data_IF_733295722030
#
_entry.id   IF_733295722030
#
_cell.length_a   1.000
_cell.length_b   1.000
_cell.length_c   1.000
_cell.angle_alpha   90.00
_cell.angle_beta   90.00
_cell.angle_gamma   90.00
#
_symmetry.space_group_name_H-M   'P 1'
#
loop_
_entity.id
_entity.type
_entity.pdbx_description
1 polymer ?
#
# COMPACT_ATOMS: atom_id res chain seq x y z
N UNK A 1 -8.87 0.22 5.06
CA UNK A 1 -8.84 -0.73 6.88
C UNK A 1 -9.58 -0.04 7.60
N UNK A 2 -10.37 0.20 8.77
CA UNK A 2 -11.12 1.22 9.71
C UNK A 2 -9.59 1.21 10.91
N UNK A 3 -8.99 1.87 10.77
CA UNK A 3 -8.29 1.97 12.04
C UNK A 3 -8.80 3.18 13.28
N UNK A 4 -9.00 2.70 13.98
CA UNK A 4 -10.46 3.35 15.32
C UNK A 4 -10.23 4.49 15.75
N UNK A 5 -9.84 5.62 14.44
CA UNK A 5 -9.54 7.21 14.28
C UNK A 5 -10.94 8.17 14.78
N UNK A 6 -10.93 8.55 15.62
CA UNK A 6 -11.83 9.68 15.80
C UNK A 6 -12.05 10.55 14.63
N UNK A 7 -13.57 10.53 14.26
CA UNK A 7 -14.20 11.49 13.04
C UNK A 7 -12.95 11.95 12.10
N UNK A 8 -13.19 11.96 10.57
CA UNK A 8 -12.30 12.32 9.77
C UNK A 8 -12.17 13.41 9.83
N UNK A 9 -13.31 14.11 10.48
CA UNK A 9 -12.68 15.72 11.26
C UNK A 9 -11.53 15.93 12.02
N UNK A 10 -11.50 14.69 12.54
CA UNK A 10 -10.25 15.11 13.78
C UNK A 10 -8.94 14.21 12.88
N UNK A 11 -9.13 14.01 11.64
CA UNK A 11 -7.85 13.67 11.13
C UNK A 11 -7.80 14.73 10.11
N UNK A 12 -8.23 15.43 9.67
CA UNK A 12 -8.66 16.53 9.18
C UNK A 12 -7.53 18.25 10.06
N UNK A 13 -8.34 17.75 11.41
CA UNK A 13 -7.61 18.41 12.14
C UNK A 13 -6.51 18.34 13.24
N UNK A 14 -5.71 17.37 12.94
CA UNK A 14 -4.10 16.83 13.24
C UNK A 14 -3.63 17.34 12.06
N UNK A 15 -3.12 19.09 12.44
CA UNK A 15 -2.46 19.74 11.76
C UNK A 15 -1.15 20.19 12.40
N UNK A 16 -0.33 20.46 12.34
CA UNK A 16 0.57 20.92 13.12
C UNK A 16 1.56 19.95 14.06
N UNK A 17 2.59 20.30 14.86
CA UNK A 17 3.37 19.54 15.21
C UNK A 17 2.81 19.37 16.96
N UNK A 18 3.18 18.22 17.62
CA UNK A 18 3.29 18.36 19.15
C UNK A 18 4.79 17.72 19.46
N UNK A 19 5.01 18.74 20.49
CA UNK A 19 6.82 17.99 21.16
C UNK A 19 7.80 18.58 19.83
N UNK A 20 7.57 19.25 18.74
CA UNK A 20 8.34 19.83 17.77
C UNK A 20 8.36 18.19 16.85
N UNK A 21 7.04 16.99 16.52
CA UNK A 21 6.90 16.27 15.65
C UNK A 21 6.23 16.62 15.13
N UNK A 22 5.89 16.43 13.57
CA UNK A 22 4.71 16.69 12.34
C UNK A 22 3.53 15.52 13.10
N UNK A 23 2.68 15.88 12.73
CA UNK A 23 1.37 14.73 13.46
C UNK A 23 1.04 14.22 12.17
N UNK A 24 1.26 14.40 10.81
CA UNK A 24 0.69 13.60 9.66
C UNK A 24 1.96 13.76 8.46
N UNK A 25 1.64 12.86 7.48
CA UNK A 25 2.38 12.74 6.33
C UNK A 25 3.32 14.34 5.83
N UNK A 26 2.30 14.97 5.70
CA UNK A 26 2.06 16.27 4.67
C UNK A 26 2.93 17.05 5.10
N UNK A 27 2.86 17.61 7.28
CA UNK A 27 3.78 18.45 8.12
C UNK A 27 5.18 17.74 7.93
N UNK A 28 4.58 16.80 7.90
CA UNK A 28 6.62 15.84 7.67
C UNK A 28 7.08 16.24 6.95
N UNK A 29 6.57 15.94 5.70
CA UNK A 29 7.50 16.50 4.46
C UNK A 29 7.38 18.18 4.03
N UNK A 30 7.08 19.09 4.93
CA UNK A 30 6.74 20.61 4.70
C UNK A 30 8.09 21.01 4.89
N UNK A 31 9.23 20.36 5.33
CA UNK A 31 10.49 20.90 5.04
C UNK A 31 11.64 20.82 4.16
N UNK A 32 10.89 20.06 3.20
CA UNK A 32 11.50 19.57 2.14
C UNK A 32 10.65 20.12 0.73
N UNK A 33 9.25 20.35 0.80
CA UNK A 33 8.29 20.71 0.23
C UNK A 33 7.97 21.98 0.13
N UNK A 34 8.42 22.75 1.01
CA UNK A 34 8.03 24.23 1.62
C UNK A 34 9.32 25.56 1.95
N UNK A 35 10.33 24.94 1.51
CA UNK A 35 11.52 25.07 1.62
C UNK A 35 12.40 25.31 3.61
N UNK A 36 11.69 24.65 3.88
CA UNK A 36 11.74 25.25 5.98
C UNK A 36 13.22 25.32 6.27
N UNK A 37 13.38 25.75 7.07
CA UNK A 37 15.11 25.88 7.24
C UNK A 37 15.13 24.61 8.24
N UNK A 38 14.45 23.36 8.72
CA UNK A 38 14.34 22.59 9.39
C UNK A 38 15.12 21.44 8.55
N UNK A 39 15.20 19.93 9.20
CA UNK A 39 15.13 18.79 8.78
C UNK A 39 14.29 18.37 8.60
N UNK A 40 13.52 17.29 7.82
CA UNK A 40 12.39 16.27 8.00
C UNK A 40 12.60 15.49 9.38
N UNK A 41 11.75 15.65 10.04
CA UNK A 41 11.67 14.92 11.48
C UNK A 41 10.50 13.56 11.11
N UNK A 42 10.99 12.54 12.53
CA UNK A 42 9.34 11.47 12.61
C UNK A 42 8.57 11.98 12.75
N UNK A 43 7.46 11.33 11.81
CA UNK A 43 6.08 11.75 12.58
C UNK A 43 5.71 11.28 13.70
N UNK A 44 5.09 11.71 14.31
CA UNK A 44 4.19 11.26 16.12
C UNK A 44 2.93 10.43 15.17
N UNK A 45 3.39 9.60 15.24
CA UNK A 45 2.34 8.28 14.83
C UNK A 45 1.21 7.91 15.87
N UNK A 46 0.06 8.15 15.03
CA UNK A 46 -0.87 7.60 16.05
C UNK A 46 -0.98 6.00 16.47
N UNK A 47 -1.17 5.16 17.79
CA UNK A 47 -0.70 3.81 17.84
C UNK A 47 -2.71 3.30 17.72
N UNK A 48 -3.12 2.30 17.02
CA UNK A 48 -3.59 1.94 16.84
C UNK A 48 -4.31 1.18 17.83
N UNK A 49 -5.70 1.54 18.21
CA UNK A 49 -6.27 0.66 19.87
C UNK A 49 -6.81 -0.67 19.32
N UNK A 50 -6.10 -1.89 20.43
CA UNK A 50 -6.27 -2.74 20.78
C UNK A 50 -4.66 -3.42 20.40
N UNK A 51 -3.98 -2.68 19.32
CA UNK A 51 -2.94 -3.69 18.88
C UNK A 51 -1.66 -2.63 19.01
N UNK A 52 -0.78 -2.70 20.32
CA UNK A 52 0.35 -2.26 20.91
C UNK A 52 1.59 -2.18 19.66
N UNK A 53 1.59 -3.13 18.58
CA UNK A 53 2.48 -2.97 17.84
C UNK A 53 1.87 -2.57 16.53
N UNK A 54 0.58 -1.82 15.78
CA UNK A 54 0.33 -1.31 14.83
C UNK A 54 0.41 0.56 15.15
N UNK A 55 0.87 1.10 14.25
CA UNK A 55 0.68 2.23 14.67
C UNK A 55 0.74 2.86 13.03
N UNK A 56 -0.12 3.97 12.68
CA UNK A 56 -0.72 4.97 11.91
C UNK A 56 0.10 6.04 11.63
N UNK A 57 0.68 6.36 10.60
CA UNK A 57 1.20 7.90 10.08
C UNK A 57 -0.06 7.94 9.51
N UNK A 58 -0.88 9.42 9.98
CA UNK A 58 -1.87 9.94 9.33
C UNK A 58 -1.88 10.49 7.67
N UNK A 59 -2.74 9.84 7.00
CA UNK A 59 -2.67 10.88 5.56
C UNK A 59 -3.15 12.74 5.57
N UNK A 60 -2.78 13.05 4.73
CA UNK A 60 -3.27 14.59 4.97
C UNK A 60 -3.97 15.16 3.25
N UNK A 61 -5.27 15.48 3.02
CA UNK A 61 -5.27 16.16 2.01
C UNK A 61 -5.03 17.09 1.12
N UNK A 62 -3.94 17.97 2.06
CA UNK A 62 -3.22 18.96 1.64
C UNK A 62 -1.91 18.68 0.88
N UNK A 63 -1.51 17.03 0.74
CA UNK A 63 -0.16 16.42 0.34
C UNK A 63 -0.53 16.34 -1.29
N UNK A 64 -1.44 16.98 -1.53
CA UNK A 64 -2.47 16.77 -2.69
C UNK A 64 -1.54 18.16 -3.72
N UNK A 65 -1.55 18.54 -2.67
CA UNK A 65 -0.21 20.43 -2.66
C UNK A 65 1.21 20.18 -3.81
N UNK A 66 1.31 19.12 -2.76
CA UNK A 66 3.08 18.38 -3.62
C UNK A 66 3.24 18.16 -4.87
N UNK A 67 1.69 17.31 -5.90
CA UNK A 67 1.54 16.50 -6.46
C UNK A 67 2.46 17.64 -7.46
N UNK A 68 1.98 18.43 -7.91
CA UNK A 68 2.30 19.47 -8.90
C UNK A 68 3.95 19.46 -8.70
N UNK A 69 4.44 19.88 -7.76
CA UNK A 69 6.20 20.00 -6.91
C UNK A 69 6.66 19.29 -7.39
N UNK A 70 6.45 17.95 -6.92
CA UNK A 70 6.80 16.68 -7.01
C UNK A 70 6.94 16.38 -8.61
N UNK A 71 6.05 16.28 -9.43
CA UNK A 71 5.97 15.76 -10.81
C UNK A 71 7.01 16.56 -11.83
N UNK A 72 7.22 18.11 -11.39
CA UNK A 72 7.99 18.74 -11.73
C UNK A 72 9.74 18.52 -11.24
N UNK A 73 9.74 18.03 -10.32
CA UNK A 73 11.04 17.57 -9.66
C UNK A 73 11.38 16.19 -10.39
N UNK A 74 10.33 15.59 -10.82
CA UNK A 74 10.56 13.96 -11.37
C UNK A 74 11.01 14.53 -12.62
N UNK A 75 10.47 15.49 -13.24
CA UNK A 75 10.68 15.76 -14.55
C UNK A 75 11.62 16.41 -14.72
N UNK A 76 11.99 17.37 -13.99
CA UNK A 76 13.67 18.40 -14.36
C UNK A 76 14.96 17.49 -13.13
N UNK A 77 14.73 16.48 -12.67
CA UNK A 77 15.66 15.50 -12.07
C UNK A 77 17.12 15.74 -12.52
N UNK A 78 18.10 16.81 -11.75
CA UNK A 78 19.31 16.72 -12.46
C UNK A 78 19.67 18.15 -13.32
N UNK A 79 18.54 18.84 -13.26
CA UNK A 79 18.61 20.01 -13.68
C UNK A 79 18.20 21.61 -12.89
N UNK A 80 17.83 21.10 -12.05
CA UNK A 80 17.47 21.86 -10.74
C UNK A 80 17.87 21.94 -9.67
N UNK A 81 18.98 22.21 -9.11
CA UNK A 81 19.38 21.87 -7.24
C UNK A 81 18.50 22.19 -6.72
N UNK A 82 17.35 23.22 -6.59
CA UNK A 82 16.66 23.27 -5.56
C UNK A 82 15.80 22.39 -5.42
N UNK A 83 15.39 21.60 -6.08
CA UNK A 83 14.05 20.68 -6.30
C UNK A 83 15.05 19.34 -5.76
N UNK A 84 16.56 19.15 -5.96
CA UNK A 84 17.19 17.60 -5.54
C UNK A 84 16.61 17.04 -4.13
N UNK A 85 16.19 18.08 -3.06
CA UNK A 85 15.75 17.24 -1.93
C UNK A 85 14.14 16.17 -2.13
N UNK A 86 13.26 16.89 -3.23
CA UNK A 86 11.92 16.03 -2.81
C UNK A 86 12.01 14.75 -3.57
N UNK A 87 12.45 14.23 -4.30
CA UNK A 87 12.39 12.87 -4.80
C UNK A 87 12.74 11.59 -3.79
N UNK A 88 13.58 11.97 -2.94
CA UNK A 88 13.85 11.35 -1.52
C UNK A 88 13.51 11.71 -0.45
N UNK A 89 12.54 12.79 -0.48
CA UNK A 89 12.21 13.16 0.98
C UNK A 89 10.94 11.79 1.47
N UNK A 90 10.29 11.62 0.79
CA UNK A 90 9.01 10.77 1.27
C UNK A 90 9.50 9.14 1.48
N UNK A 91 10.49 9.05 1.62
CA UNK A 91 11.41 7.81 1.84
C UNK A 91 11.97 8.09 3.39
N UNK A 92 13.16 9.07 3.05
CA UNK A 92 13.55 9.58 4.33
C UNK A 92 12.70 9.60 5.23
N UNK A 93 11.71 10.10 4.79
CA UNK A 93 10.29 10.42 6.57
C UNK A 93 10.17 9.19 7.03
N UNK A 94 9.55 8.23 5.78
CA UNK A 94 9.04 6.67 6.48
C UNK A 94 10.39 6.07 6.91
N UNK A 95 11.83 5.97 6.56
CA UNK A 95 12.59 5.46 7.11
C UNK A 95 12.75 5.80 8.80
N UNK A 96 12.59 7.29 8.62
CA UNK A 96 13.00 7.94 10.00
C UNK A 96 12.17 7.77 11.35
N UNK A 97 10.79 7.80 10.45
CA UNK A 97 9.52 7.50 11.57
C UNK A 97 9.31 5.71 11.56
N UNK A 98 9.55 4.50 10.72
CA UNK A 98 10.22 3.59 11.40
C UNK A 98 11.03 3.65 12.08
N UNK A 99 12.30 3.63 11.81
CA UNK A 99 13.31 3.82 12.80
C UNK A 99 12.59 4.05 14.41
N UNK A 100 12.12 5.00 14.73
CA UNK A 100 11.96 5.61 16.22
C UNK A 100 10.77 5.29 16.37
N UNK A 101 10.13 4.19 15.52
CA UNK A 101 8.86 3.04 16.67
C UNK A 101 9.30 1.86 16.54
N UNK A 102 10.24 1.63 16.03
CA UNK A 102 11.02 -0.25 15.53
C UNK A 102 10.35 -0.63 14.70
N UNK A 103 10.08 -0.51 14.08
CA UNK A 103 8.44 -1.00 12.74
C UNK A 103 9.73 -1.84 11.57
N UNK A 104 8.88 -3.28 11.58
CA UNK A 104 9.75 -4.04 10.83
C UNK A 104 9.11 -4.10 9.39
N UNK A 105 7.65 -3.42 9.45
CA UNK A 105 7.17 -3.40 8.06
C UNK A 105 6.41 -2.26 8.13
N UNK A 106 6.52 -1.59 6.56
CA UNK A 106 5.65 -0.28 6.36
C UNK A 106 4.84 -0.66 5.49
N UNK A 107 3.57 -0.52 5.78
CA UNK A 107 2.25 -0.96 4.73
C UNK A 107 1.60 0.84 4.02
N UNK A 108 2.14 0.80 2.71
CA UNK A 108 1.69 2.35 2.04
C UNK A 108 0.47 2.11 1.25
N UNK A 109 -0.91 2.62 1.87
CA UNK A 109 -2.11 2.38 0.75
C UNK A 109 -2.05 3.84 0.02
N UNK A 110 -1.78 3.33 -1.44
CA UNK A 110 -2.28 4.93 -1.96
C UNK A 110 -3.13 4.69 -2.69
N UNK A 111 -3.33 6.44 -3.10
CA UNK A 111 -4.44 6.62 -3.66
C UNK A 111 -5.02 5.82 -5.27
N UNK A 112 -6.28 5.69 -5.45
CA UNK A 112 -6.16 4.99 -6.80
C UNK A 112 -5.64 6.52 -7.92
N UNK A 113 -4.82 6.22 -8.79
CA UNK A 113 -3.87 7.36 -8.72
C UNK A 113 -2.93 7.15 -9.33
N UNK A 114 -2.35 7.71 -10.61
CA UNK A 114 -0.96 7.41 -11.25
C UNK A 114 0.00 8.48 -11.52
N UNK A 115 -0.50 9.58 -10.19
CA UNK A 115 0.36 10.65 -10.31
C UNK A 115 2.34 10.37 -9.52
N UNK A 116 2.64 11.88 -9.62
CA UNK A 116 3.68 11.79 -9.34
C UNK A 116 4.26 11.28 -7.68
N UNK A 117 3.20 11.46 -6.78
CA UNK A 117 3.22 11.04 -5.17
C UNK A 117 2.87 9.33 -5.27
N UNK A 118 2.53 9.12 -6.41
CA UNK A 118 2.16 7.65 -6.32
C UNK A 118 3.22 7.14 -7.16
N UNK A 119 4.12 7.62 -7.94
CA UNK A 119 5.16 6.92 -8.64
C UNK A 119 6.15 7.02 -7.79
N UNK A 120 6.06 8.20 -7.14
CA UNK A 120 7.30 8.48 -5.87
C UNK A 120 7.58 7.17 -5.16
N UNK A 121 6.27 6.89 -4.46
CA UNK A 121 5.91 6.04 -3.23
C UNK A 121 6.15 4.52 -3.60
N UNK A 122 5.99 4.21 -5.34
CA UNK A 122 6.08 3.25 -5.25
C UNK A 122 7.27 2.64 -5.89
N UNK A 123 8.03 3.76 -6.27
CA UNK A 123 9.30 3.83 -7.16
C UNK A 123 10.60 3.61 -5.60
N UNK A 124 10.14 4.14 -4.39
CA UNK A 124 11.24 4.05 -3.59
C UNK A 124 10.35 2.85 -2.08
N UNK A 125 9.82 1.94 -2.92
CA UNK A 125 9.13 0.81 -1.76
C UNK A 125 9.69 -0.14 -2.20
N UNK A 126 10.11 -1.17 -1.46
CA UNK A 126 10.74 -2.54 -1.56
C UNK A 126 10.08 -3.56 -2.05
N UNK A 127 8.87 -3.62 -2.33
CA UNK A 127 7.93 -4.38 -2.71
C UNK A 127 6.76 -3.57 -2.97
N UNK A 128 5.95 -4.24 -3.70
CA UNK A 128 4.10 -3.61 -4.17
C UNK A 128 3.27 -4.68 -4.30
N UNK A 129 2.22 -4.80 -4.21
CA UNK A 129 0.94 -5.65 -4.23
C UNK A 129 -0.04 -5.23 -4.88
N UNK A 130 -1.10 -5.51 -5.97
CA UNK A 130 -2.09 -4.77 -6.55
C UNK A 130 -2.97 -5.62 -6.08
N UNK A 131 -3.82 -4.83 -5.46
CA UNK A 131 -5.47 -5.26 -5.53
C UNK A 131 -6.05 -5.06 -6.45
N UNK A 132 -7.06 -6.09 -6.59
CA UNK A 132 -7.72 -6.55 -8.35
C UNK A 132 -9.62 -6.57 -7.54
N UNK A 133 -10.09 -6.19 -8.84
CA UNK A 133 -11.53 -6.63 -8.78
C UNK A 133 -11.81 -7.53 -9.66
N UNK A 134 -12.61 -8.80 -9.69
CA UNK A 134 -13.66 -9.60 -10.48
C UNK A 134 -14.04 -8.52 -11.65
N UNK A 135 -13.50 -7.77 -12.17
CA UNK A 135 -14.51 -6.96 -13.48
C UNK A 135 -13.84 -6.51 -14.19
N UNK A 136 -14.41 -5.98 -15.44
CA UNK A 136 -14.04 -5.31 -16.63
C UNK A 136 -12.46 -4.72 -15.72
N UNK A 137 -12.57 -3.08 -15.26
CA UNK A 137 -11.73 -2.47 -14.73
C UNK A 137 -10.62 -2.33 -14.52
N UNK A 138 -10.82 -3.70 -13.90
CA UNK A 138 -9.50 -4.31 -13.42
C UNK A 138 -8.28 -5.45 -14.40
N UNK A 139 -9.13 -5.88 -15.12
CA UNK A 139 -8.99 -5.92 -16.50
C UNK A 139 -7.59 -5.55 -17.50
N UNK A 140 -8.57 -4.13 -17.57
CA UNK A 140 -7.93 -3.38 -18.24
C UNK A 140 -6.59 -2.68 -17.11
N UNK A 141 -7.23 -2.03 -16.28
CA UNK A 141 -5.89 -1.77 -15.31
C UNK A 141 -4.79 -2.45 -15.33
N UNK A 142 -4.82 -3.75 -15.42
CA UNK A 142 -3.55 -4.67 -15.65
C UNK A 142 -2.82 -4.11 -17.13
N UNK A 143 -3.49 -4.03 -17.56
CA UNK A 143 -2.92 -3.25 -19.37
C UNK A 143 -2.15 -2.07 -19.19
N UNK A 144 -3.00 -1.29 -18.54
CA UNK A 144 -2.63 0.20 -18.46
C UNK A 144 -1.29 -0.13 -17.64
N UNK A 145 -1.06 -0.54 -16.42
CA UNK A 145 0.07 -0.99 -15.58
C UNK A 145 1.30 -1.21 -16.49
N UNK A 146 1.16 -2.23 -17.69
CA UNK A 146 2.29 -3.19 -18.51
C UNK A 146 2.81 -1.41 -18.95
N UNK A 147 1.90 -0.87 -19.18
CA UNK A 147 2.64 0.57 -19.93
C UNK A 147 3.44 1.80 -18.87
N UNK A 148 2.97 1.35 -17.74
CA UNK A 148 3.14 2.84 -16.77
C UNK A 148 4.00 1.73 -15.76
N UNK A 149 4.30 1.18 -15.15
CA UNK A 149 5.51 0.45 -14.67
C UNK A 149 6.57 0.71 -15.13
N UNK A 150 7.30 0.12 -16.14
CA UNK A 150 8.17 0.20 -16.83
C UNK A 150 8.71 2.05 -16.93
N UNK A 151 7.91 2.82 -17.68
CA UNK A 151 8.55 4.21 -17.66
C UNK A 151 8.97 4.89 -15.79
N UNK A 152 7.81 4.63 -15.07
CA UNK A 152 8.37 4.52 -13.47
C UNK A 152 9.83 3.88 -13.08
N UNK A 153 9.66 2.90 -13.73
CA UNK A 153 11.17 2.04 -13.21
C UNK A 153 11.77 2.99 -14.10
N UNK A 154 12.03 3.18 -14.91
CA UNK A 154 13.29 3.53 -15.85
C UNK A 154 13.25 5.16 -15.60
N UNK A 155 12.28 5.77 -15.04
CA UNK A 155 12.48 7.14 -14.22
C UNK A 155 13.98 6.91 -12.57
N UNK A 156 13.11 5.74 -12.29
CA UNK A 156 13.64 5.70 -11.12
C UNK A 156 14.81 4.83 -11.17
N UNK A 157 15.26 4.12 -11.96
CA UNK A 157 16.93 3.92 -12.61
C UNK A 157 17.84 5.18 -12.69
N UNK A 158 16.72 6.09 -13.34
CA UNK A 158 18.01 7.18 -14.12
C UNK A 158 17.90 8.27 -12.57
N UNK A 159 16.58 8.42 -12.24
CA UNK A 159 17.54 8.51 -10.62
C UNK A 159 17.92 8.54 -9.82
N UNK A 160 18.08 7.04 -9.72
CA UNK A 160 18.93 6.74 -9.08
C UNK A 160 20.62 6.85 -9.44
N UNK A 161 20.75 7.17 -10.63
CA UNK A 161 22.27 6.88 -11.14
C UNK A 161 22.57 8.82 -11.26
N UNK A 162 21.44 9.56 -10.74
CA UNK A 162 21.88 11.44 -10.58
C UNK A 162 23.04 11.67 -9.55
N UNK A 163 24.08 11.89 -9.75
CA UNK A 163 24.53 12.46 -8.89
C UNK A 163 24.26 13.70 -7.70
N UNK A 164 23.56 14.56 -8.50
CA UNK A 164 22.51 15.35 -7.42
C UNK A 164 21.51 14.50 -6.61
N UNK A 165 20.97 14.15 -7.15
CA UNK A 165 20.12 13.52 -6.34
C UNK A 165 20.77 12.70 -5.09
N UNK A 166 21.91 11.94 -5.48
CA UNK A 166 22.50 10.87 -4.50
C UNK A 166 22.85 11.82 -3.35
N UNK A 167 23.59 13.28 -3.82
CA UNK A 167 24.04 14.09 -2.56
C UNK A 167 23.53 15.09 -1.92
N UNK A 168 21.99 14.83 -2.92
CA UNK A 168 21.05 15.69 -1.68
C UNK A 168 20.62 15.64 -0.18
N UNK A 169 20.13 16.51 0.80
CA UNK A 169 19.88 16.16 1.87
C UNK A 169 18.87 14.74 2.31
N UNK A 170 18.06 14.58 1.83
CA UNK A 170 17.32 13.58 1.53
C UNK A 170 17.87 12.12 -0.02
N UNK A 171 18.51 11.44 -0.15
CA UNK A 171 19.03 11.38 -1.16
C UNK A 171 17.95 10.07 -1.62
N UNK A 172 18.20 10.33 -3.33
CA UNK A 172 16.70 9.21 -3.71
C UNK A 172 17.33 7.32 -3.77
N UNK A 173 16.93 6.70 -3.38
CA UNK A 173 17.39 5.16 -2.99
C UNK A 173 17.57 4.83 -4.35
N UNK A 174 19.23 4.19 -4.03
CA UNK A 174 19.19 3.00 -5.04
C UNK A 174 18.68 1.62 -5.13
N UNK A 175 16.86 1.57 -5.06
CA UNK A 175 16.17 0.53 -4.93
C UNK A 175 15.32 0.26 -6.54
N UNK A 176 14.65 -0.75 -6.96
CA UNK A 176 13.54 -1.26 -7.35
C UNK A 176 12.71 -2.06 -6.66
N UNK A 177 11.41 -1.45 -6.81
CA UNK A 177 10.34 -2.78 -5.91
C UNK A 177 10.27 -3.68 -7.14
N UNK A 178 10.13 -5.08 -6.36
CA UNK A 178 9.39 -6.05 -6.72
C UNK A 178 7.95 -6.40 -6.71
N UNK A 179 7.56 -7.08 -7.23
CA UNK A 179 6.02 -7.59 -7.24
C UNK A 179 6.07 -8.54 -6.54
N UNK A 180 5.06 -8.30 -5.62
CA UNK A 180 4.88 -9.41 -4.60
C UNK A 180 3.76 -10.57 -4.93
N UNK A 181 2.93 -9.75 -5.62
CA UNK A 181 1.72 -10.64 -5.70
C UNK A 181 0.36 -9.64 -6.00
N UNK A 182 -0.35 -10.39 -6.41
CA UNK A 182 -2.20 -9.77 -6.25
C UNK A 182 -3.12 -10.34 -5.23
N UNK A 183 -4.13 -9.57 -5.07
CA UNK A 183 -4.83 -10.01 -4.02
C UNK A 183 -6.56 -10.02 -5.39
N UNK A 184 -7.38 -10.95 -5.40
CA UNK A 184 -8.99 -10.71 -5.72
C UNK A 184 -9.45 -10.27 -4.29
N UNK A 185 -10.49 -9.16 -4.81
CA UNK A 185 -11.61 -8.85 -3.38
C UNK A 185 -13.04 -8.59 -4.33
N UNK A 186 -13.87 -8.60 -2.96
CA UNK A 186 -15.38 -8.41 -3.25
C UNK A 186 -15.51 -8.48 -4.28
N UNK A 187 -15.63 -10.37 -4.21
CA UNK A 187 -16.43 -11.23 -5.39
C UNK A 187 -17.69 -11.77 -4.24
N UNK A 188 -18.49 -12.04 -4.81
CA UNK A 188 -19.75 -12.75 -4.08
C UNK A 188 -20.13 -13.92 -4.17
N UNK A 189 -19.88 -14.55 -3.23
CA UNK A 189 -19.39 -16.31 -3.61
C UNK A 189 -21.56 -16.84 -3.76
N UNK A 190 -21.20 -17.98 -4.10
CA UNK A 190 -22.68 -18.56 -4.06
C UNK A 190 -21.91 -20.18 -4.23
N UNK A 191 -22.88 -20.64 -2.57
CA UNK A 191 -22.37 -21.70 -2.09
C UNK A 191 -20.35 -21.71 -1.80
N UNK A 192 -20.54 -21.07 -1.61
CA UNK A 192 -18.96 -20.61 -1.02
C UNK A 192 -17.60 -20.53 -2.00
N UNK A 193 -18.05 -20.52 -3.36
CA UNK A 193 -17.00 -20.75 -4.63
C UNK A 193 -17.75 -19.32 -5.45
N UNK A 194 -16.60 -18.30 -5.94
CA UNK A 194 -17.67 -17.39 -6.79
C UNK A 194 -18.74 -17.68 -7.84
N UNK A 195 -19.68 -16.86 -7.96
CA UNK A 195 -20.56 -17.12 -9.01
C UNK A 195 -20.36 -17.32 -10.35
N UNK A 196 -21.13 -18.04 -11.47
CA UNK A 196 -20.45 -17.93 -12.39
C UNK A 196 -19.58 -16.70 -13.09
N UNK A 197 -20.52 -15.61 -12.90
CA UNK A 197 -20.48 -14.64 -13.56
C UNK A 197 -19.13 -13.72 -13.07
N UNK A 198 -18.47 -14.04 -11.71
CA UNK A 198 -17.41 -12.87 -11.11
C UNK A 198 -16.30 -14.33 -11.41
N UNK A 199 -16.55 -15.74 -11.73
CA UNK A 199 -15.57 -16.48 -11.82
C UNK A 199 -14.89 -16.71 -13.15
N UNK A 200 -16.17 -16.02 -14.96
CA UNK A 200 -15.63 -16.15 -15.37
C UNK A 200 -14.22 -14.59 -15.88
N UNK A 201 -14.62 -13.66 -14.63
CA UNK A 201 -13.99 -12.41 -14.40
C UNK A 201 -12.46 -12.49 -13.80
N UNK A 202 -12.48 -13.65 -12.81
CA UNK A 202 -11.67 -14.08 -12.01
C UNK A 202 -10.45 -14.69 -12.96
N UNK A 203 -11.17 -15.72 -14.01
CA UNK A 203 -10.46 -16.82 -15.05
C UNK A 203 -9.54 -15.63 -16.19
N UNK A 204 -10.11 -14.25 -16.12
CA UNK A 204 -10.15 -13.37 -17.10
C UNK A 204 -8.95 -12.11 -16.34
N UNK A 205 -8.70 -12.12 -14.77
CA UNK A 205 -7.77 -11.30 -13.99
C UNK A 205 -6.51 -12.62 -14.14
N UNK A 206 -6.72 -13.66 -13.86
CA UNK A 206 -5.88 -14.74 -13.93
C UNK A 206 -4.95 -14.80 -15.21
N UNK A 207 -5.52 -14.76 -16.22
CA UNK A 207 -5.20 -15.11 -17.70
C UNK A 207 -4.29 -13.51 -17.56
N UNK A 208 -4.81 -12.52 -17.34
CA UNK A 208 -4.03 -11.16 -17.89
C UNK A 208 -3.26 -11.20 -17.05
N UNK A 209 -2.81 -11.36 -15.75
CA UNK A 209 -1.86 -11.34 -14.89
C UNK A 209 -0.17 -12.33 -15.57
N UNK A 210 -0.79 -13.40 -15.80
CA UNK A 210 -0.28 -14.88 -15.95
C UNK A 210 0.21 -14.32 -17.40
N UNK A 211 -0.31 -13.92 -18.52
CA UNK A 211 0.01 -13.50 -19.89
C UNK A 211 0.93 -12.59 -20.52
N UNK A 212 0.19 -11.41 -19.50
CA UNK A 212 0.30 -10.10 -20.22
C UNK A 212 0.90 -9.29 -18.60
N UNK A 213 0.56 -9.37 -17.70
CA UNK A 213 1.31 -8.37 -16.40
C UNK A 213 2.32 -8.98 -15.99
N UNK A 214 3.21 -10.33 -15.55
CA UNK A 214 3.87 -11.00 -15.54
C UNK A 214 5.38 -10.63 -16.31
N UNK A 215 4.62 -11.25 -17.89
CA UNK A 215 5.83 -11.17 -18.52
C UNK A 215 6.66 -9.22 -19.23
N UNK A 216 5.41 -8.54 -18.54
CA UNK A 216 5.88 -7.32 -18.67
C UNK A 216 6.35 -7.06 -17.57
N UNK A 217 6.73 -7.43 -16.49
CA UNK A 217 7.51 -6.91 -15.44
C UNK A 217 8.44 -7.96 -15.06
N UNK A 218 8.81 -9.21 -15.94
CA UNK A 218 10.33 -9.37 -16.10
C UNK A 218 11.01 -9.22 -16.88
N UNK A 219 10.12 -8.79 -18.31
CA UNK A 219 11.29 -7.88 -18.58
C UNK A 219 12.04 -6.50 -18.26
N UNK A 220 11.29 -6.12 -17.29
CA UNK A 220 11.67 -4.54 -16.63
C UNK A 220 12.60 -5.43 -15.58
N UNK A 221 12.58 -6.42 -15.05
CA UNK A 221 13.43 -6.74 -13.63
C UNK A 221 12.58 -6.26 -12.48
N UNK A 222 10.90 -6.57 -12.78
CA UNK A 222 10.17 -5.95 -11.71
C UNK A 222 9.98 -7.66 -10.59
N UNK A 223 10.26 -8.36 -11.33
CA UNK A 223 9.94 -9.84 -10.74
C UNK A 223 10.89 -10.07 -9.86
N UNK A 224 10.40 -10.93 -7.97
CA UNK A 224 11.50 -11.51 -7.34
C UNK A 224 12.08 -13.25 -8.48
N UNK A 225 13.03 -13.59 -7.47
CA UNK A 225 13.54 -14.94 -8.25
C UNK A 225 12.11 -16.10 -7.95
N UNK A 226 12.04 -16.78 -8.80
CA UNK A 226 10.72 -17.85 -9.29
C UNK A 226 11.13 -18.69 -7.16
N UNK A 227 12.71 -18.80 -6.77
CA UNK A 227 12.49 -19.35 -5.39
C UNK A 227 12.07 -19.10 -4.23
N UNK A 228 12.38 -17.20 -4.02
CA UNK A 228 11.44 -16.50 -3.02
C UNK A 228 9.77 -17.14 -3.10
N UNK A 229 9.50 -16.57 -4.41
CA UNK A 229 7.79 -16.94 -4.71
C UNK A 229 7.90 -18.73 -3.90
N UNK A 230 8.18 -19.21 -4.09
CA UNK A 230 8.29 -21.19 -3.81
C UNK A 230 8.24 -21.21 -2.45
N UNK A 231 9.03 -20.09 -1.68
CA UNK A 231 9.54 -20.14 -0.37
C UNK A 231 8.29 -19.43 0.49
N UNK A 232 7.45 -18.44 -0.25
CA UNK A 232 6.30 -17.57 0.25
C UNK A 232 5.57 -19.05 -0.22
N UNK A 233 5.63 -19.46 -0.83
CA UNK A 233 4.57 -21.06 -0.80
C UNK A 233 3.06 -20.57 -1.90
N UNK A 234 3.29 -19.79 -2.90
CA UNK A 234 2.43 -19.66 -4.09
C UNK A 234 3.26 -19.36 -5.04
N UNK A 235 2.44 -19.41 -6.49
CA UNK A 235 2.33 -19.02 -7.87
C UNK A 235 2.57 -17.51 -7.76
N UNK A 236 3.47 -16.55 -8.37
CA UNK A 236 2.84 -15.02 -8.73
C UNK A 236 1.22 -14.76 -9.88
N UNK A 237 1.36 -15.75 -10.13
CA UNK A 237 0.28 -15.86 -11.51
C UNK A 237 -1.09 -16.24 -10.52
N UNK A 238 -0.66 -16.57 -9.60
CA UNK A 238 -2.00 -16.79 -8.88
C UNK A 238 -2.26 -15.56 -7.86
N UNK A 239 -3.62 -15.34 -7.23
CA UNK A 239 -3.90 -14.48 -6.09
C UNK A 239 -3.23 -15.06 -5.13
N UNK A 240 -2.12 -13.82 -4.16
CA UNK A 240 -1.81 -13.69 -2.59
C UNK A 240 -3.25 -14.83 -2.01
N UNK A 241 -4.45 -13.72 -2.06
CA UNK A 241 -5.41 -13.68 -1.27
C UNK A 241 -6.93 -13.81 -2.41
N UNK A 242 -7.98 -14.59 -2.39
CA UNK A 242 -9.03 -14.32 -2.61
C UNK A 242 -10.13 -14.02 -1.37
N UNK A 243 -10.74 -12.46 -1.33
CA UNK A 243 -11.60 -11.94 -0.35
C UNK A 243 -12.49 -11.59 -0.85
N UNK A 244 -13.84 -12.43 -0.49
CA UNK A 244 -15.10 -12.50 -0.68
C UNK A 244 -16.13 -11.14 -0.10
N UNK A 245 -16.88 -10.53 -0.35
CA UNK A 245 -17.52 -9.33 -0.16
C UNK A 245 -17.88 -9.97 1.35
N UNK A 246 -17.39 -8.04 2.14
CA UNK A 246 -17.51 -8.49 3.46
C UNK A 246 -19.04 -7.90 3.45
N UNK A 247 -20.39 -7.41 2.69
CA UNK A 247 -21.38 -7.60 3.29
C UNK A 247 -21.58 -6.30 4.42
N UNK A 248 -22.97 -6.79 4.75
CA UNK A 248 -22.69 -5.90 6.16
C UNK A 248 -21.86 -5.81 7.68
N UNK A 249 -21.10 -6.72 6.83
CA UNK A 249 -19.65 -6.77 8.15
C UNK A 249 -19.00 -5.66 7.96
N UNK A 250 -18.51 -5.02 6.75
CA UNK A 250 -17.74 -3.91 6.52
C UNK A 250 -18.80 -2.38 7.27
N UNK A 251 -20.32 -2.47 6.66
CA UNK A 251 -20.64 -0.99 7.54
C UNK A 251 -20.85 -1.13 9.02
N UNK A 252 -20.77 -2.65 9.78
CA UNK A 252 -20.48 -2.54 11.70
C UNK A 252 -19.02 -2.34 11.70
N UNK A 253 -17.99 -2.58 10.88
CA UNK A 253 -16.68 -2.20 11.12
C UNK A 253 -16.50 -1.45 11.02
N UNK A 254 -16.87 -0.16 10.04
CA UNK A 254 -16.73 1.23 9.73
C UNK A 254 -17.40 2.05 11.09
N UNK A 255 -18.38 1.78 11.14
CA UNK A 255 -19.47 2.23 12.65
C UNK A 255 -18.55 2.39 14.20
N UNK A 256 -18.03 1.11 13.96
CA UNK A 256 -17.11 0.58 15.11
C UNK A 256 -16.00 0.83 15.53
N UNK A 257 -14.67 1.01 14.39
CA UNK A 257 -13.73 1.28 14.03
C UNK A 257 -13.01 -0.15 13.91
N UNK A 258 -13.57 -1.51 14.00
CA UNK A 258 -12.84 -2.22 14.33
C UNK A 258 -12.52 -3.54 13.01
N UNK A 259 -11.96 -3.94 12.86
CA UNK A 259 -11.77 -4.91 11.83
C UNK A 259 -12.88 -5.68 11.83
N UNK A 260 -13.45 -6.67 10.93
CA UNK A 260 -14.67 -7.24 10.46
C UNK A 260 -14.44 -7.87 11.33
N UNK A 261 -13.44 -8.93 11.70
CA UNK A 261 -12.88 -10.21 12.25
C UNK A 261 -12.86 -10.20 13.82
N UNK A 262 -12.87 -8.97 14.28
CA UNK A 262 -12.66 -8.44 15.95
C UNK A 262 -13.92 -8.02 15.80
N UNK A 263 -15.19 -7.30 15.31
CA UNK A 263 -16.54 -7.24 15.91
C UNK A 263 -17.20 -8.21 16.94
N UNK A 264 -17.39 -7.80 18.00
CA UNK A 264 -18.29 -8.37 18.98
C UNK A 264 -19.67 -8.98 18.73
N UNK A 265 -19.79 -10.18 19.13
CA UNK A 265 -21.44 -9.88 19.24
C UNK A 265 -22.30 -9.01 19.57
N UNK A 266 -22.11 -8.21 20.61
CA UNK A 266 -22.89 -6.82 20.60
C UNK A 266 -22.73 -5.61 19.36
N UNK A 267 -21.10 -5.82 18.54
CA UNK A 267 -21.52 -4.82 17.79
C UNK A 267 -21.98 -5.41 16.46
N UNK A 268 -22.41 -6.18 16.46
CA UNK A 268 -22.89 -7.30 15.39
C UNK A 268 -24.43 -6.96 15.48
N UNK A 269 -25.21 -6.64 16.17
CA UNK A 269 -26.45 -6.40 16.50
C UNK A 269 -26.86 -7.72 15.92
N UNK A 270 -27.19 -8.95 16.23
CA UNK A 270 -28.00 -9.49 15.51
C UNK A 270 -28.28 -10.79 16.56
N UNK A 271 -28.95 -11.56 16.19
CA UNK A 271 -29.25 -12.72 16.95
C UNK A 271 -29.72 -14.11 16.13
N UNK A 272 -29.59 -15.32 17.11
CA UNK A 272 -30.02 -16.52 16.63
C UNK A 272 -29.39 -16.86 15.51
N UNK A 273 -30.11 -17.75 13.96
CA UNK A 273 -28.69 -18.00 12.91
C UNK A 273 -28.40 -17.08 12.47
N UNK A 274 -28.61 -15.85 12.59
CA UNK A 274 -28.21 -14.66 11.82
C UNK A 274 -26.99 -14.30 11.72
N UNK A 275 -25.99 -14.39 13.22
CA UNK A 275 -25.32 -13.94 14.46
C UNK A 275 -24.51 -15.10 14.04
N UNK A 276 -24.86 -16.20 14.33
CA UNK A 276 -23.67 -17.64 13.66
C UNK A 276 -23.29 -17.63 12.74
N UNK A 277 -24.18 -16.94 11.36
CA UNK A 277 -23.61 -16.55 10.48
C UNK A 277 -22.53 -15.88 10.21
N UNK A 278 -22.64 -14.74 10.75
CA UNK A 278 -21.71 -13.79 10.59
C UNK A 278 -20.53 -13.80 11.32
N UNK A 279 -20.21 -14.82 12.53
CA UNK A 279 -19.09 -15.20 13.15
C UNK A 279 -18.48 -16.20 12.53
N UNK A 280 -19.33 -17.44 11.45
CA UNK A 280 -18.51 -17.58 10.86
C UNK A 280 -17.96 -17.01 9.28
N UNK A 281 -18.74 -16.04 8.93
CA UNK A 281 -18.10 -14.99 8.24
C UNK A 281 -16.71 -14.89 8.85
N UNK A 282 -17.00 -14.37 9.90
CA UNK A 282 -15.67 -13.50 10.29
C UNK A 282 -14.28 -14.60 10.95
N UNK A 283 -14.77 -15.44 11.20
CA UNK A 283 -13.60 -17.14 11.28
C UNK A 283 -13.09 -17.21 9.97
N UNK A 284 -13.97 -17.08 8.94
CA UNK A 284 -13.24 -17.20 7.41
C UNK A 284 -12.56 -15.93 7.01
N UNK A 285 -12.86 -14.73 7.25
CA UNK A 285 -12.33 -13.75 6.85
C UNK A 285 -10.72 -13.35 7.58
N UNK A 286 -10.60 -14.01 8.69
CA UNK A 286 -9.27 -13.94 10.04
C UNK A 286 -8.42 -15.28 9.12
N UNK A 287 -9.17 -16.35 8.77
CA UNK A 287 -8.55 -17.48 8.01
C UNK A 287 -7.95 -16.82 6.73
N UNK A 288 -8.63 -16.40 5.88
CA UNK A 288 -8.27 -15.73 5.08
C UNK A 288 -7.02 -14.84 5.29
N UNK A 289 -6.88 -13.73 5.74
CA UNK A 289 -6.62 -13.14 6.17
C UNK A 289 -4.86 -13.65 6.92
N UNK A 290 -5.15 -14.39 8.00
CA UNK A 290 -3.56 -15.21 8.46
C UNK A 290 -2.89 -15.73 7.69
N UNK A 291 -3.79 -16.57 6.69
CA UNK A 291 -2.65 -17.33 5.24
C UNK A 291 -2.34 -16.38 4.65
N UNK A 292 -2.81 -14.91 3.99
CA UNK A 292 -2.15 -14.40 3.38
C UNK A 292 -1.07 -13.41 3.95
N UNK A 293 -1.01 -13.18 5.29
CA UNK A 293 0.01 -12.67 5.76
C UNK A 293 1.43 -13.93 6.07
N UNK A 294 0.99 -15.03 5.99
CA UNK A 294 1.87 -15.88 6.19
C UNK A 294 2.89 -16.35 5.12
N UNK A 295 2.25 -16.17 4.19
CA UNK A 295 2.64 -16.03 2.57
C UNK A 295 3.74 -15.06 2.23
N UNK A 296 3.19 -13.96 2.88
CA UNK A 296 3.93 -12.57 2.39
C UNK A 296 4.97 -12.81 3.53
N UNK A 297 5.13 -12.77 4.99
CA UNK A 297 5.77 -12.99 5.81
C UNK A 297 7.42 -13.75 5.25
N UNK A 298 6.73 -15.13 4.67
CA UNK A 298 7.86 -16.31 4.47
C UNK A 298 8.92 -15.36 2.97
N UNK A 299 7.95 -15.06 2.23
CA UNK A 299 8.54 -14.03 1.20
C UNK A 299 9.48 -13.12 1.68
N UNK A 300 9.02 -12.16 2.38
CA UNK A 300 9.78 -11.08 2.54
C UNK A 300 11.10 -11.74 3.47
N UNK A 301 10.87 -13.40 4.47
CA UNK A 301 12.35 -13.95 4.88
C UNK A 301 13.05 -14.21 4.12
N UNK A 302 12.39 -14.74 3.13
CA UNK A 302 13.24 -15.44 1.74
C UNK A 302 13.79 -14.36 0.90
N UNK A 303 13.76 -13.10 1.73
CA UNK A 303 14.35 -11.82 0.43
C UNK A 303 15.36 -11.56 1.21
N UNK A 304 15.52 -11.56 2.69
CA UNK A 304 16.70 -11.20 3.64
C UNK A 304 17.73 -12.26 3.85
N UNK A 305 17.57 -13.60 3.02
CA UNK A 305 18.16 -14.37 3.49
C UNK A 305 19.46 -13.99 1.93
#
# INVERSE_FOLDING_TARGET
MVLGLEDLETAESIQGTKDGRPLNIREGLAPAFESRPSLIQAVDCQQVPGNDRLWLMPGHIGLAEYEVTLGIAQELSGSLVTLRNLPGSMRYLIDKTAASYNIDFVLIDMSPSLGAVNQNLWATSDLFLVPMHPDYFSTMAIKSLTGVLPKWKNWADAAAGMQTLQEAEYPFPARSPKFLGYVVQKYRPRAGVPSKAFQTWVDQLEDGVANIFIPALERCGLMLDASVYQSGGYDPGQPILQMPDFNSLIARSQEHRVPIFELTADQLEQVGSVLSSSQASQAQFKYLFEEASKRIIRTIDAIRV
#
